data_IF_115205797048
#
_entry.id   IF_115205797048
#
_cell.length_a   1.000
_cell.length_b   1.000
_cell.length_c   1.000
_cell.angle_alpha   90.00
_cell.angle_beta   90.00
_cell.angle_gamma   90.00
#
_symmetry.space_group_name_H-M   'P 1'
#
loop_
_entity.id
_entity.type
_entity.pdbx_description
1 polymer ?
#
# COMPACT_ATOMS: atom_id res chain seq x y z
N UNK A 1 5.92 9.79 20.54
CA UNK A 1 4.55 9.48 20.54
C UNK A 1 3.95 8.28 21.76
N UNK A 2 2.69 8.89 21.75
CA UNK A 2 2.40 7.98 22.35
C UNK A 2 0.78 7.65 22.10
N UNK A 3 0.35 6.10 21.28
CA UNK A 3 -0.54 5.67 20.88
C UNK A 3 -1.54 4.79 21.01
N UNK A 4 -2.95 4.23 21.10
CA UNK A 4 -3.06 3.43 21.32
C UNK A 4 -3.00 2.26 20.93
N UNK A 5 -2.63 0.64 21.59
CA UNK A 5 -1.94 -0.52 20.54
C UNK A 5 -3.43 -0.84 20.12
N UNK A 6 -3.38 -1.19 18.70
CA UNK A 6 -4.86 -1.83 18.64
C UNK A 6 -4.36 -3.16 17.78
N UNK A 7 -4.60 -4.11 18.21
CA UNK A 7 -4.27 -5.44 18.35
C UNK A 7 -5.33 -5.93 17.41
N UNK A 8 -4.55 -6.24 15.98
CA UNK A 8 -5.51 -6.06 14.70
C UNK A 8 -4.06 -7.22 13.83
N UNK A 9 -4.63 -7.36 12.51
CA UNK A 9 -3.97 -7.30 11.38
C UNK A 9 -3.33 -6.35 10.67
N UNK A 10 -2.11 -6.20 10.21
CA UNK A 10 -1.58 -5.38 9.10
C UNK A 10 -1.61 -5.44 7.89
N UNK A 11 -1.67 -4.57 7.48
CA UNK A 11 -2.07 -4.46 5.45
C UNK A 11 -1.58 -3.26 4.92
N UNK A 12 -0.89 -3.24 4.06
CA UNK A 12 0.09 -2.47 2.91
C UNK A 12 -1.02 -2.32 1.83
N UNK A 13 -1.13 -1.06 1.29
CA UNK A 13 -1.76 -0.66 0.07
C UNK A 13 -0.96 0.18 -0.43
N UNK A 14 -1.05 0.19 -1.98
CA UNK A 14 -0.28 0.75 -2.94
C UNK A 14 -0.84 1.58 -3.66
N UNK A 15 -0.57 2.99 -3.23
CA UNK A 15 -2.11 3.88 -4.49
C UNK A 15 -0.47 4.75 -4.97
N UNK A 16 -1.28 5.61 -6.32
CA UNK A 16 -0.65 6.29 -7.14
C UNK A 16 -1.67 7.01 -7.91
N UNK A 17 -1.17 8.05 -8.24
CA UNK A 17 -2.10 9.30 -9.49
C UNK A 17 -1.51 9.00 -11.09
N UNK A 18 -2.25 8.41 -11.32
CA UNK A 18 -2.47 7.73 -12.91
C UNK A 18 -3.49 8.70 -13.77
N UNK A 19 -3.15 9.27 -14.44
CA UNK A 19 -4.13 10.08 -15.98
C UNK A 19 -4.73 11.13 -14.78
N UNK A 20 -4.75 11.57 -14.22
CA UNK A 20 -5.09 12.49 -13.29
C UNK A 20 -6.24 11.45 -12.21
N UNK A 21 -6.59 10.52 -12.00
CA UNK A 21 -7.36 9.66 -11.47
C UNK A 21 -6.44 9.15 -10.33
N UNK A 22 -6.64 8.71 -9.49
CA UNK A 22 -6.59 8.08 -8.00
C UNK A 22 -6.07 6.84 -8.04
N UNK A 23 -5.31 5.64 -8.07
CA UNK A 23 -5.50 4.29 -8.51
C UNK A 23 -4.38 3.52 -7.13
N UNK A 24 -5.54 2.37 -6.60
CA UNK A 24 -5.24 1.45 -5.76
C UNK A 24 -4.72 0.17 -7.01
N UNK A 25 -3.43 -0.39 -6.03
CA UNK A 25 -3.40 -1.88 -6.78
C UNK A 25 -3.14 -2.42 -6.16
N UNK A 26 -3.83 -2.97 -4.71
CA UNK A 26 -4.37 -4.00 -4.19
C UNK A 26 -4.11 -3.86 -2.89
N UNK A 27 -3.90 -4.66 -2.03
CA UNK A 27 -3.77 -5.04 -0.56
C UNK A 27 -2.72 -6.12 -0.44
N UNK A 28 -1.81 -6.13 0.21
CA UNK A 28 -0.48 -6.72 0.75
C UNK A 28 -0.70 -7.24 2.77
N UNK A 29 -0.89 -8.36 3.23
CA UNK A 29 -1.09 -8.52 4.23
C UNK A 29 0.24 -8.55 4.96
N UNK A 30 0.83 -8.81 6.36
CA UNK A 30 1.91 -8.30 6.81
C UNK A 30 1.59 -8.97 8.28
N UNK A 31 2.57 -10.24 7.89
CA UNK A 31 2.07 -11.35 9.18
C UNK A 31 3.71 -11.20 10.42
N UNK A 32 3.67 -10.41 11.31
CA UNK A 32 4.78 -10.24 11.86
C UNK A 32 5.76 -11.76 12.85
N UNK A 33 6.69 -11.75 13.06
CA UNK A 33 6.86 -13.02 13.45
C UNK A 33 6.75 -13.57 14.52
N UNK A 34 5.97 -12.41 15.98
CA UNK A 34 5.75 -12.52 16.72
C UNK A 34 4.33 -13.70 16.57
N UNK A 35 3.83 -13.89 14.90
CA UNK A 35 2.15 -14.25 15.25
C UNK A 35 2.67 -15.35 14.51
N UNK A 36 4.08 -16.11 14.48
CA UNK A 36 4.27 -17.08 13.46
C UNK A 36 5.15 -18.25 14.28
N UNK A 37 4.18 -18.97 15.18
CA UNK A 37 4.97 -20.05 15.82
C UNK A 37 5.80 -21.22 14.96
N UNK A 38 6.15 -20.84 14.03
CA UNK A 38 6.39 -21.89 13.06
C UNK A 38 8.00 -21.68 12.78
N UNK A 39 8.36 -22.73 13.22
CA UNK A 39 10.05 -23.03 13.08
C UNK A 39 10.71 -22.46 12.50
N UNK A 40 10.41 -22.67 10.85
CA UNK A 40 11.20 -22.09 9.68
C UNK A 40 11.33 -20.31 9.87
N UNK A 41 10.16 -19.49 10.13
CA UNK A 41 10.28 -18.37 9.43
C UNK A 41 11.11 -17.61 10.97
N UNK A 42 11.63 -18.32 12.14
CA UNK A 42 12.96 -17.85 12.55
C UNK A 42 13.97 -17.10 12.23
N UNK A 43 14.69 -18.02 11.18
CA UNK A 43 15.86 -18.15 10.73
C UNK A 43 16.10 -17.26 9.97
N UNK A 44 15.01 -16.40 9.29
CA UNK A 44 15.47 -15.23 8.02
C UNK A 44 14.82 -13.66 8.64
N UNK A 45 14.52 -13.44 9.45
CA UNK A 45 14.15 -12.36 10.03
C UNK A 45 13.07 -11.22 9.41
N UNK A 46 12.23 -11.79 7.95
CA UNK A 46 11.46 -11.26 7.47
C UNK A 46 9.94 -11.47 8.03
N UNK A 47 9.06 -10.36 8.13
CA UNK A 47 7.64 -10.18 8.10
C UNK A 47 7.61 -11.63 6.49
N UNK A 48 6.36 -12.06 6.73
CA UNK A 48 5.42 -12.45 5.40
C UNK A 48 4.88 -11.97 4.93
N UNK A 49 4.92 -11.18 3.63
CA UNK A 49 4.25 -10.74 2.66
C UNK A 49 3.12 -11.48 2.39
N UNK A 50 1.80 -11.36 2.35
CA UNK A 50 0.74 -12.12 1.36
C UNK A 50 0.24 -11.01 0.13
N UNK A 51 0.48 -11.19 -0.87
CA UNK A 51 -0.02 -10.41 -2.07
C UNK A 51 -0.25 -11.05 -2.56
N UNK A 52 -1.90 -11.15 -3.55
CA UNK A 52 -2.73 -10.23 -2.59
C UNK A 52 -3.19 -10.99 -1.47
N UNK A 53 -3.73 -9.89 -0.38
CA UNK A 53 -4.41 -10.38 0.89
C UNK A 53 -5.15 -11.03 0.76
N UNK A 54 -5.30 -12.06 1.56
CA UNK A 54 -7.00 -12.55 1.56
C UNK A 54 -7.58 -12.56 2.71
N UNK A 55 -8.53 -11.32 2.07
CA UNK A 55 -9.54 -10.59 2.54
C UNK A 55 -10.86 -10.75 2.23
N UNK A 56 -11.86 -10.04 2.98
CA UNK A 56 -13.20 -10.39 2.70
C UNK A 56 -13.42 -9.22 1.60
N UNK A 57 -14.18 -9.06 0.68
CA UNK A 57 -14.23 -8.26 -0.61
C UNK A 57 -14.99 -6.83 -0.30
N UNK A 58 -15.75 -6.96 0.89
CA UNK A 58 -16.37 -5.69 1.37
C UNK A 58 -15.24 -4.77 2.28
N UNK A 59 -14.79 -5.45 3.06
CA UNK A 59 -12.98 -4.91 3.55
C UNK A 59 -12.01 -4.31 2.62
N UNK A 60 -12.21 -5.01 1.48
CA UNK A 60 -11.12 -4.72 0.39
C UNK A 60 -11.35 -3.65 -0.48
N UNK A 61 -12.72 -3.39 -0.81
CA UNK A 61 -13.27 -1.80 -1.21
C UNK A 61 -13.50 -1.30 -0.39
N UNK A 62 -13.41 -1.45 1.25
CA UNK A 62 -13.75 -0.42 2.19
C UNK A 62 -12.23 -0.02 2.34
N UNK A 63 -11.21 -0.43 2.34
CA UNK A 63 -9.63 -0.05 2.42
C UNK A 63 -9.13 0.69 1.13
N UNK A 64 -9.80 0.06 -0.35
CA UNK A 64 -9.29 0.74 -1.05
C UNK A 64 -10.35 2.23 -1.18
N UNK A 65 -11.34 2.63 -1.12
CA UNK A 65 -12.12 3.59 -0.84
C UNK A 65 -11.57 4.66 0.33
N UNK A 66 -11.09 4.36 1.61
CA UNK A 66 -10.56 5.09 2.57
C UNK A 66 -9.13 4.84 1.98
N UNK A 67 -8.35 4.34 1.51
CA UNK A 67 -6.76 4.31 0.69
C UNK A 67 -7.00 5.81 -0.05
N UNK A 68 -7.94 5.84 -1.36
CA UNK A 68 -8.47 6.71 -2.60
C UNK A 68 -8.62 8.80 -1.77
N UNK A 69 -8.74 8.26 -0.89
CA UNK A 69 -9.84 9.19 0.56
C UNK A 69 -8.67 9.58 0.81
N UNK A 70 -7.75 9.06 1.82
CA UNK A 70 -6.65 9.11 2.33
C UNK A 70 -5.61 10.22 1.16
N UNK A 71 -4.77 9.54 0.69
CA UNK A 71 -3.91 9.74 -0.83
C UNK A 71 -4.86 11.09 -1.49
N UNK A 72 -5.88 11.58 -1.56
CA UNK A 72 -6.80 12.89 -2.20
C UNK A 72 -6.76 13.88 -1.05
N UNK A 73 -7.21 13.94 -0.36
CA UNK A 73 -7.00 14.62 1.18
C UNK A 73 -5.74 15.07 1.93
N UNK A 74 -4.81 14.45 1.60
CA UNK A 74 -3.62 14.84 1.75
C UNK A 74 -2.48 15.72 0.60
N UNK A 75 -3.18 15.48 -0.55
CA UNK A 75 -3.12 16.25 -1.28
C UNK A 75 -1.71 15.21 -1.98
N UNK A 76 -1.04 13.65 -1.97
CA UNK A 76 -0.33 13.48 -2.37
C UNK A 76 -0.08 13.19 -3.47
N UNK A 77 1.16 13.22 -4.62
CA UNK A 77 1.39 12.83 -5.54
C UNK A 77 1.90 11.94 -6.15
N UNK A 78 2.23 11.63 -7.11
CA UNK A 78 3.48 9.95 -7.65
C UNK A 78 2.59 8.78 -7.31
N UNK A 79 3.27 8.39 -6.59
CA UNK A 79 2.95 7.14 -5.60
C UNK A 79 3.49 6.68 -4.15
N UNK A 80 2.62 6.22 -3.41
CA UNK A 80 2.74 6.13 -2.26
C UNK A 80 2.50 4.40 -2.10
N UNK A 81 2.26 4.15 -0.65
CA UNK A 81 1.94 3.34 0.67
C UNK A 81 1.56 3.62 1.66
N UNK A 82 0.24 3.13 1.44
CA UNK A 82 -0.57 3.88 2.91
C UNK A 82 -0.90 2.33 4.02
N UNK A 83 -0.68 2.49 4.94
CA UNK A 83 -0.17 1.35 6.14
C UNK A 83 -1.67 1.10 7.08
N UNK A 84 -2.11 0.50 7.39
CA UNK A 84 -3.60 0.04 8.11
C UNK A 84 -3.04 -1.24 8.74
N UNK A 85 -3.85 -1.18 10.59
CA UNK A 85 -4.31 -2.05 11.43
C UNK A 85 -5.74 -2.28 11.11
N UNK A 86 -6.00 -3.68 10.85
CA UNK A 86 -7.76 -3.64 11.22
C UNK A 86 -8.30 -5.00 12.45
N UNK A 87 -9.07 -4.12 12.66
CA UNK A 87 -9.57 -5.02 13.79
C UNK A 87 -11.06 -5.09 14.06
N UNK A 88 -11.70 -6.13 13.59
CA UNK A 88 -13.38 -6.43 13.83
C UNK A 88 -13.62 -5.68 12.23
N UNK A 89 -13.10 -6.01 11.07
CA UNK A 89 -13.02 -5.73 9.64
C UNK A 89 -13.44 -4.22 9.72
N UNK A 90 -12.65 -3.46 10.95
CA UNK A 90 -12.67 -2.14 10.87
C UNK A 90 -11.20 -1.69 10.27
N UNK A 91 -11.24 -0.55 9.53
CA UNK A 91 -9.13 -0.83 9.10
C UNK A 91 -9.09 1.24 9.86
N UNK A 92 -8.17 0.80 10.47
CA UNK A 92 -7.62 1.80 11.06
C UNK A 92 -6.30 2.47 10.61
N UNK A 93 -6.36 3.90 10.15
CA UNK A 93 -4.98 4.07 8.94
C UNK A 93 -4.17 4.23 10.33
N UNK A 94 -2.83 3.96 10.02
CA UNK A 94 -1.24 4.00 10.49
C UNK A 94 -0.73 5.11 10.15
N UNK A 95 -0.30 4.61 8.93
CA UNK A 95 0.90 6.11 8.21
C UNK A 95 0.61 5.65 6.57
N UNK A 96 1.24 6.77 6.03
CA UNK A 96 1.31 6.64 4.88
C UNK A 96 3.10 7.40 4.39
N UNK A 97 3.59 5.96 3.89
CA UNK A 97 4.89 6.33 3.36
C UNK A 97 5.06 6.61 1.77
N UNK A 98 5.52 7.83 1.94
CA UNK A 98 5.61 8.50 0.51
C UNK A 98 6.49 8.39 -0.83
N UNK A 99 7.59 7.25 0.19
CA UNK A 99 8.93 6.94 -0.74
C UNK A 99 9.16 5.65 -0.57
N UNK A 100 8.22 4.39 -0.68
CA UNK A 100 8.10 3.51 -0.47
C UNK A 100 9.47 2.55 -1.60
N UNK A 101 9.35 1.00 -0.93
CA UNK A 101 10.63 0.25 -1.72
C UNK A 101 10.25 -0.10 -3.12
N UNK A 102 11.60 0.32 -3.59
CA UNK A 102 10.87 -0.25 -5.62
C UNK A 102 11.58 -1.17 -5.76
N UNK A 103 12.41 -2.16 -4.56
CA UNK A 103 13.01 -3.18 -5.70
C UNK A 103 12.25 -4.42 -6.10
N UNK A 104 12.05 -5.21 -6.78
CA UNK A 104 11.41 -6.58 -7.30
C UNK A 104 10.76 -7.41 -5.88
N UNK A 105 11.20 -7.76 -4.99
CA UNK A 105 10.41 -7.63 -3.71
C UNK A 105 9.95 -7.00 -3.06
N UNK A 106 9.89 -5.49 -3.27
CA UNK A 106 8.99 -4.51 -2.13
C UNK A 106 7.61 -4.29 -2.86
N UNK A 107 6.54 -4.27 -1.72
CA UNK A 107 5.27 -4.27 -1.91
C UNK A 107 4.04 -3.87 -2.97
N UNK A 108 4.95 -2.68 -2.66
CA UNK A 108 4.46 -1.60 -4.04
C UNK A 108 4.26 -2.08 -5.92
N UNK A 109 6.01 -2.43 -6.07
CA UNK A 109 5.87 -3.16 -7.02
C UNK A 109 5.27 -4.53 -7.77
N UNK A 110 5.45 -5.55 -6.62
CA UNK A 110 4.21 -6.78 -6.65
C UNK A 110 2.97 -6.15 -6.57
N UNK A 111 2.73 -5.37 -5.47
CA UNK A 111 0.94 -5.09 -6.40
C UNK A 111 0.64 -4.59 -7.71
N UNK A 112 1.53 -3.19 -8.52
CA UNK A 112 1.89 -2.91 -9.74
C UNK A 112 1.63 -3.97 -10.50
N UNK A 113 2.74 -5.32 -10.68
CA UNK A 113 2.60 -6.47 -11.69
C UNK A 113 1.64 -7.44 -11.29
N UNK A 114 0.63 -7.42 -10.42
CA UNK A 114 -1.10 -8.03 -10.20
C UNK A 114 -2.15 -7.40 -11.05
N UNK A 115 -1.55 -5.58 -10.99
CA UNK A 115 -2.90 -5.50 -12.26
C UNK A 115 -2.40 -5.25 -13.65
N UNK A 116 -1.62 -6.53 -14.08
CA UNK A 116 -0.55 -6.28 -15.56
C UNK A 116 -0.35 -4.53 -15.79
N UNK A 117 0.20 -4.28 -15.20
CA UNK A 117 1.20 -2.62 -15.40
C UNK A 117 2.43 -3.00 -15.27
N UNK A 118 2.99 -2.72 -16.27
CA UNK A 118 4.52 -2.49 -16.37
C UNK A 118 5.18 -1.22 -15.41
N UNK A 119 6.06 -1.40 -14.20
CA UNK A 119 6.56 -0.52 -13.64
C UNK A 119 6.99 1.08 -14.67
N UNK A 120 7.94 0.47 -15.61
CA UNK A 120 8.61 1.42 -16.39
C UNK A 120 7.73 2.42 -17.25
N UNK A 121 6.33 1.95 -17.54
CA UNK A 121 5.02 2.38 -18.29
C UNK A 121 4.68 3.14 -17.11
N UNK A 122 4.10 2.95 -15.50
CA UNK A 122 3.29 3.68 -14.47
C UNK A 122 4.81 4.83 -14.17
N UNK A 123 5.91 4.59 -13.93
CA UNK A 123 6.74 5.82 -13.95
C UNK A 123 7.12 7.01 -15.24
N UNK A 124 6.63 6.39 -16.46
CA UNK A 124 6.81 7.72 -17.43
C UNK A 124 5.64 8.16 -17.30
N UNK A 125 4.30 7.40 -17.07
CA UNK A 125 3.44 8.43 -17.07
C UNK A 125 3.36 9.47 -15.66
N UNK A 126 3.32 9.17 -14.55
CA UNK A 126 3.85 10.03 -13.57
C UNK A 126 4.73 11.02 -13.38
N UNK A 127 6.57 10.86 -14.38
CA UNK A 127 7.23 11.83 -14.85
C UNK A 127 6.54 12.72 -15.97
N UNK A 128 5.34 12.62 -16.70
CA UNK A 128 4.65 13.55 -17.44
C UNK A 128 4.04 13.78 -16.59
N UNK A 129 3.17 13.91 -16.00
CA UNK A 129 2.32 14.50 -15.02
C UNK A 129 2.94 15.35 -14.08
N UNK A 130 4.27 15.11 -13.88
CA UNK A 130 4.62 15.76 -13.19
C UNK A 130 4.91 17.61 -13.18
N UNK A 131 5.83 16.81 -14.32
CA UNK A 131 6.25 17.60 -15.68
C UNK A 131 4.94 18.91 -16.48
N UNK A 132 4.24 18.20 -16.39
CA UNK A 132 2.61 18.96 -17.01
C UNK A 132 2.08 19.63 -15.92
N UNK A 133 2.37 19.77 -14.50
CA UNK A 133 1.88 20.46 -13.69
C UNK A 133 3.16 21.80 -13.10
N UNK A 134 3.74 21.33 -13.37
CA UNK A 134 4.78 22.66 -13.10
C UNK A 134 4.79 23.27 -13.87
N UNK A 135 5.01 23.26 -15.71
CA UNK A 135 4.52 24.25 -16.47
C UNK A 135 2.81 24.84 -16.53
N UNK A 136 2.41 24.60 -15.60
CA UNK A 136 0.91 25.72 -15.42
C UNK A 136 0.64 26.15 -14.09
N UNK A 137 1.98 26.49 -13.54
CA UNK A 137 2.71 27.39 -12.71
C UNK A 137 3.28 28.18 -13.29
#
# INVERSE_FOLDING_TARGET
ILEEFIDGKEYSVGVARIDGNTKVFGVTELISENDFFDYEAKYNGKSLEITPAKIDKNLEELIHENSKTIYNKLKLNGFSRIDYIVKNDTPFFLEVNTIPGMTDESIFPKQVKLNNINLKDLFTKMINESLESHNLE
#
